data_IF_459087307904
#
_entry.id   IF_459087307904
#
_cell.length_a   1.000
_cell.length_b   1.000
_cell.length_c   1.000
_cell.angle_alpha   90.00
_cell.angle_beta   90.00
_cell.angle_gamma   90.00
#
_symmetry.space_group_name_H-M   'P 1'
#
loop_
_entity.id
_entity.type
_entity.pdbx_description
1 polymer ?
#
# COMPACT_ATOMS: atom_id res chain seq x y z
N UNK A 1 34.31 4.62 16.05
CA UNK A 1 33.70 3.59 14.41
C UNK A 1 32.62 3.63 14.04
N UNK A 2 32.04 4.11 12.93
CA UNK A 2 30.65 3.86 12.66
C UNK A 2 29.72 2.73 12.60
N UNK A 3 28.51 2.75 12.89
CA UNK A 3 28.30 1.07 12.67
C UNK A 3 27.73 0.50 11.37
N UNK A 4 27.79 -0.57 10.98
CA UNK A 4 27.63 -1.47 9.76
C UNK A 4 26.36 -0.69 9.11
N UNK A 5 25.31 -0.48 9.82
CA UNK A 5 24.16 0.36 9.50
C UNK A 5 24.12 1.77 8.96
N UNK A 6 25.30 2.33 9.94
CA UNK A 6 25.56 3.91 8.93
C UNK A 6 26.38 3.82 8.19
N UNK A 7 27.55 2.63 7.76
CA UNK A 7 27.92 2.46 6.91
C UNK A 7 27.36 2.14 5.46
N UNK A 8 26.46 1.30 5.39
CA UNK A 8 25.24 0.95 4.38
C UNK A 8 24.28 2.06 3.60
N UNK A 9 24.24 3.38 4.85
CA UNK A 9 23.68 4.27 4.61
C UNK A 9 24.32 5.14 3.27
N UNK A 10 25.57 5.21 3.93
CA UNK A 10 27.01 6.24 3.33
C UNK A 10 27.59 5.47 1.96
N UNK A 11 26.98 3.93 1.59
CA UNK A 11 27.98 3.69 0.39
C UNK A 11 26.73 3.05 -0.55
N UNK A 12 25.14 3.32 0.27
CA UNK A 12 23.84 2.75 -0.89
C UNK A 12 23.90 0.85 -1.26
N UNK A 13 24.35 0.47 -0.04
CA UNK A 13 25.04 -0.95 0.25
C UNK A 13 23.41 -1.55 0.76
N UNK A 14 23.19 -2.80 -0.49
CA UNK A 14 22.00 -3.42 0.23
C UNK A 14 22.38 -4.44 1.67
N UNK A 15 21.42 -4.77 2.30
CA UNK A 15 22.03 -5.87 3.60
C UNK A 15 20.48 -6.91 3.53
N UNK A 16 20.60 -8.31 3.32
CA UNK A 16 19.61 -9.62 3.67
C UNK A 16 19.38 -9.60 4.64
N UNK A 17 18.14 -9.66 5.13
CA UNK A 17 17.49 -10.32 6.11
C UNK A 17 16.98 -11.63 6.07
N UNK A 18 18.17 -12.69 6.62
CA UNK A 18 17.48 -14.12 6.31
C UNK A 18 16.52 -14.47 7.40
N UNK A 19 15.11 -15.40 6.65
CA UNK A 19 14.32 -16.00 7.48
C UNK A 19 13.14 -15.14 7.76
N UNK A 20 13.20 -14.09 6.70
CA UNK A 20 12.01 -13.04 7.06
C UNK A 20 11.50 -12.54 5.69
N UNK A 21 9.98 -12.71 4.61
CA UNK A 21 9.41 -12.23 4.06
C UNK A 21 8.86 -11.04 4.63
N UNK A 22 9.23 -10.02 3.70
CA UNK A 22 8.68 -8.50 3.93
C UNK A 22 8.86 -8.00 2.39
N UNK A 23 7.32 -7.82 1.90
CA UNK A 23 7.74 -6.59 0.18
C UNK A 23 7.16 -5.56 0.93
N UNK A 24 7.51 -4.76 -0.22
CA UNK A 24 7.56 -3.09 -0.06
C UNK A 24 6.10 -2.25 -0.31
N UNK A 25 5.09 -3.18 -0.93
CA UNK A 25 4.09 -2.96 -0.37
C UNK A 25 3.23 -3.24 0.21
N UNK A 26 3.58 -4.39 1.75
CA UNK A 26 2.86 -4.93 2.44
C UNK A 26 2.98 -3.79 3.71
N UNK A 27 4.01 -2.87 3.80
CA UNK A 27 3.90 -1.87 4.45
C UNK A 27 3.66 0.17 4.44
N UNK A 28 3.30 0.46 5.12
CA UNK A 28 3.71 2.00 4.93
C UNK A 28 3.84 2.75 6.05
N UNK A 29 4.81 3.50 6.11
CA UNK A 29 5.57 3.81 7.11
C UNK A 29 5.05 5.69 7.56
N UNK A 30 4.86 6.36 8.46
CA UNK A 30 5.08 7.64 8.38
C UNK A 30 6.39 8.49 8.39
N UNK A 31 7.56 8.09 8.55
CA UNK A 31 8.77 8.69 8.92
C UNK A 31 9.16 8.85 10.15
N UNK A 32 8.10 9.05 10.90
CA UNK A 32 8.38 9.57 12.95
C UNK A 32 8.05 7.93 13.34
N UNK A 33 8.54 6.70 12.94
CA UNK A 33 8.26 5.61 13.85
C UNK A 33 7.02 4.96 13.40
N UNK A 34 5.65 5.36 12.84
CA UNK A 34 4.60 4.46 12.87
C UNK A 34 4.71 3.98 11.96
N UNK A 35 4.13 2.63 11.41
CA UNK A 35 3.50 1.90 10.26
C UNK A 35 2.53 1.03 10.31
N UNK A 36 1.90 1.10 9.59
CA UNK A 36 0.24 0.46 8.85
C UNK A 36 0.77 -0.83 8.20
N UNK A 37 -0.24 -2.02 8.41
CA UNK A 37 0.15 -2.96 7.51
C UNK A 37 -0.92 -3.59 7.83
N UNK A 38 -1.57 -4.79 7.35
CA UNK A 38 -2.86 -5.54 7.01
C UNK A 38 -2.30 -7.04 7.99
N UNK A 39 -3.25 -7.93 8.68
CA UNK A 39 -3.26 -8.78 8.86
C UNK A 39 -3.50 -10.30 8.17
N UNK A 40 -3.94 -9.74 7.40
CA UNK A 40 -4.90 -10.82 5.60
C UNK A 40 -3.11 -11.05 5.41
N UNK A 41 -2.08 -9.86 5.13
CA UNK A 41 -1.12 -10.04 4.51
C UNK A 41 0.02 -10.17 5.33
N UNK A 42 0.68 -9.54 6.24
CA UNK A 42 1.71 -10.19 7.18
C UNK A 42 1.62 -11.13 8.48
N UNK A 43 0.15 -11.60 8.55
CA UNK A 43 -0.44 -12.90 9.12
C UNK A 43 -0.52 -14.06 8.31
N UNK A 44 -0.77 -14.00 6.92
CA UNK A 44 -0.61 -15.01 6.02
C UNK A 44 0.37 -15.87 6.21
N UNK A 45 -0.21 -16.91 6.32
CA UNK A 45 0.83 -18.24 6.38
C UNK A 45 2.02 -19.03 5.02
N UNK A 46 1.29 -17.78 3.65
CA UNK A 46 2.80 -18.12 2.71
C UNK A 46 3.10 -17.01 2.89
N UNK A 47 3.95 -16.31 4.20
CA UNK A 47 4.91 -15.56 4.45
C UNK A 47 5.91 -15.77 5.45
N UNK A 48 5.30 -15.70 6.99
CA UNK A 48 6.45 -15.81 8.09
C UNK A 48 5.70 -17.05 9.00
N UNK A 49 5.09 -18.02 8.33
CA UNK A 49 3.85 -18.59 9.15
C UNK A 49 4.86 -19.39 10.49
N UNK A 50 5.97 -19.46 10.97
CA UNK A 50 6.35 -19.57 12.20
C UNK A 50 6.76 -18.32 13.39
N UNK A 51 6.12 -17.30 12.93
CA UNK A 51 6.15 -16.20 13.43
C UNK A 51 4.96 -15.35 13.84
N UNK A 52 4.48 -15.45 15.30
CA UNK A 52 3.30 -14.27 15.63
C UNK A 52 3.71 -12.76 15.23
N UNK A 53 2.63 -12.13 15.85
CA UNK A 53 2.36 -10.58 15.90
C UNK A 53 3.64 -9.92 16.00
N UNK A 54 3.47 -10.25 17.74
CA UNK A 54 4.88 -9.65 18.43
C UNK A 54 6.14 -9.54 17.97
N UNK A 55 6.41 -10.95 17.20
CA UNK A 55 7.78 -11.76 16.56
C UNK A 55 7.87 -10.73 15.05
N UNK A 56 6.75 -10.40 14.86
CA UNK A 56 6.89 -8.90 13.45
C UNK A 56 7.16 -7.93 13.97
N UNK A 57 6.69 -7.34 14.67
CA UNK A 57 6.39 -5.96 15.14
C UNK A 57 8.07 -5.90 15.67
N UNK A 58 8.78 -7.07 16.20
CA UNK A 58 9.58 -7.06 16.97
C UNK A 58 11.23 -6.55 16.09
N UNK A 59 10.50 -7.61 14.69
CA UNK A 59 11.37 -7.76 13.53
C UNK A 59 11.75 -6.15 12.57
N UNK A 60 10.37 -5.69 12.57
CA UNK A 60 10.11 -4.04 12.24
C UNK A 60 10.62 -3.15 13.30
N UNK A 61 10.75 -3.63 14.18
CA UNK A 61 10.98 -2.54 14.77
C UNK A 61 12.56 -2.38 14.86
N UNK A 62 13.19 -3.54 14.92
CA UNK A 62 14.75 -4.05 14.53
C UNK A 62 15.19 -3.61 13.34
N UNK A 63 14.30 -3.24 12.46
CA UNK A 63 14.97 -3.12 10.84
C UNK A 63 14.91 -1.76 10.59
N UNK A 64 13.58 -1.48 10.59
CA UNK A 64 12.79 -0.34 10.06
C UNK A 64 12.86 0.73 11.03
N UNK A 65 13.51 0.75 12.35
CA UNK A 65 13.11 2.01 13.33
C UNK A 65 11.78 2.30 13.71
N UNK A 66 10.47 1.08 13.92
CA UNK A 66 9.05 1.67 14.50
C UNK A 66 9.18 0.90 15.27
N UNK A 67 8.44 2.42 15.93
CA UNK A 67 7.56 1.91 17.38
C UNK A 67 6.50 1.81 17.63
N UNK A 68 5.84 1.83 16.65
CA UNK A 68 4.22 1.63 16.84
C UNK A 68 3.72 0.65 15.51
N UNK A 69 3.42 -0.23 15.22
CA UNK A 69 2.94 -1.14 14.50
C UNK A 69 1.22 -0.45 14.20
N UNK A 70 0.18 -0.28 13.42
CA UNK A 70 -0.97 -0.18 13.09
C UNK A 70 -1.78 -1.17 12.34
N UNK A 71 -2.47 -2.31 12.88
CA UNK A 71 -2.44 -4.03 11.76
C UNK A 71 -4.46 -3.28 11.46
N UNK A 72 -4.42 -3.29 10.27
CA UNK A 72 -5.71 -3.04 9.47
C UNK A 72 -5.80 -4.65 9.36
N UNK A 73 -7.39 -5.44 9.84
CA UNK A 73 -7.84 -6.27 9.56
C UNK A 73 -7.66 -7.12 8.00
N UNK A 74 -8.14 -6.03 7.02
CA UNK A 74 -8.15 -6.29 5.31
C UNK A 74 -7.34 -5.63 4.70
N UNK A 75 -7.06 -6.01 3.32
CA UNK A 75 -6.69 -5.05 2.31
C UNK A 75 -7.47 -4.68 1.43
N UNK A 76 -7.29 -4.44 0.03
CA UNK A 76 -8.75 -4.38 -0.84
C UNK A 76 -8.90 -5.90 -1.40
N UNK A 77 -10.28 -6.43 -1.42
CA UNK A 77 -10.79 -7.19 -1.91
C UNK A 77 -10.53 -7.81 -3.13
N UNK A 78 -10.29 -9.01 -3.29
CA UNK A 78 -9.36 -10.02 -4.04
C UNK A 78 -7.88 -9.15 -4.82
N UNK A 79 -7.46 -8.19 -3.83
CA UNK A 79 -5.37 -8.33 -3.96
C UNK A 79 -5.19 -9.81 -4.19
N UNK A 80 -4.07 -9.59 -5.33
CA UNK A 80 -3.29 -11.21 -5.59
C UNK A 80 -2.32 -11.35 -4.62
N UNK A 81 -1.99 -10.42 -4.17
CA UNK A 81 -0.76 -9.65 -3.15
C UNK A 81 -1.53 -10.12 -1.82
N UNK A 82 -2.53 -10.59 -1.50
CA UNK A 82 -3.10 -11.34 -0.11
C UNK A 82 -3.42 -10.09 1.16
N UNK A 83 -3.42 -8.88 0.29
CA UNK A 83 -4.04 -7.89 0.87
C UNK A 83 -2.96 -6.30 1.06
N UNK A 84 -2.11 -6.31 0.68
CA UNK A 84 -1.08 -5.70 0.36
C UNK A 84 -1.75 -3.82 1.22
N UNK A 85 -0.77 -3.51 2.42
CA UNK A 85 -1.73 -2.56 2.74
C UNK A 85 -1.16 -1.28 1.58
N UNK A 86 -0.72 -0.69 0.52
CA UNK A 86 -0.40 0.01 -0.20
C UNK A 86 -1.04 0.21 -1.83
N UNK A 87 -2.38 -0.97 -1.32
CA UNK A 87 -3.36 -0.58 -1.98
C UNK A 87 -5.05 -0.09 -1.47
N UNK A 88 -4.72 -0.25 -0.12
CA UNK A 88 -6.20 0.05 0.68
C UNK A 88 -5.78 1.24 1.70
N UNK A 89 -4.22 1.51 2.27
CA UNK A 89 -4.57 2.95 3.13
C UNK A 89 -2.70 3.11 3.46
N UNK A 90 -2.49 4.53 2.63
CA UNK A 90 -1.09 4.93 3.45
C UNK A 90 -1.03 6.21 3.98
N UNK A 91 0.09 6.79 4.23
CA UNK A 91 0.44 7.96 4.96
C UNK A 91 0.21 9.15 3.72
N UNK A 92 -0.46 10.17 4.25
CA UNK A 92 -0.44 11.47 3.43
C UNK A 92 0.74 12.08 4.04
N UNK A 93 1.10 12.51 5.58
CA UNK A 93 2.02 12.98 6.29
C UNK A 93 2.17 12.33 8.01
N UNK A 94 2.90 12.38 8.42
CA UNK A 94 2.77 11.88 9.69
C UNK A 94 1.43 12.18 10.50
N UNK A 95 0.55 11.35 10.96
CA UNK A 95 -1.03 11.79 11.68
C UNK A 95 -1.86 11.71 10.87
N UNK A 96 -1.79 11.90 9.23
CA UNK A 96 -2.88 11.87 8.32
C UNK A 96 -2.39 10.29 7.68
N UNK A 97 -3.65 9.63 6.81
CA UNK A 97 -3.61 8.85 6.38
C UNK A 97 -4.81 8.62 5.50
N UNK A 98 -4.81 8.03 4.13
CA UNK A 98 -5.91 8.06 2.91
C UNK A 98 -6.15 6.53 2.51
N UNK A 99 -7.62 6.62 3.02
CA UNK A 99 -7.91 4.90 3.07
C UNK A 99 -8.61 4.97 2.10
N UNK A 100 -8.95 3.97 0.86
CA UNK A 100 -9.73 3.52 -0.15
C UNK A 100 -11.23 3.38 0.63
N UNK A 101 -12.20 4.07 -0.22
CA UNK A 101 -13.43 3.94 0.38
C UNK A 101 -14.33 3.74 -0.79
N UNK A 102 -15.79 3.04 0.26
CA UNK A 102 -16.67 2.94 -0.63
C UNK A 102 -17.85 3.14 0.77
N UNK A 103 -18.98 3.61 0.36
CA UNK A 103 -20.30 3.83 0.92
C UNK A 103 -21.34 3.03 0.05
N UNK A 104 -21.19 2.39 -0.89
CA UNK A 104 -21.73 1.34 -1.44
C UNK A 104 -22.12 -0.03 -0.61
N UNK A 105 -22.71 -0.78 0.14
CA UNK A 105 -23.12 -1.74 1.09
C UNK A 105 -22.73 -3.06 0.13
N UNK A 106 -23.27 -2.77 -1.33
CA UNK A 106 -22.98 -4.00 -2.12
C UNK A 106 -21.59 -4.16 -2.74
N UNK A 107 -20.76 -3.16 -2.48
CA UNK A 107 -19.69 -3.40 -3.01
C UNK A 107 -18.66 -4.02 -1.69
N UNK A 108 -17.73 -5.20 -2.40
CA UNK A 108 -17.07 -6.24 -1.56
C UNK A 108 -16.41 -5.57 -0.53
N UNK A 109 -15.76 -4.18 -0.98
CA UNK A 109 -14.53 -3.44 0.23
C UNK A 109 -15.43 -3.00 1.24
N UNK A 110 -17.18 -2.58 1.32
CA UNK A 110 -17.90 -2.06 2.04
C UNK A 110 -17.61 -2.32 3.67
N UNK A 111 -17.35 -3.84 4.43
CA UNK A 111 -17.14 -3.89 5.73
C UNK A 111 -15.67 -3.80 5.50
N UNK A 112 -14.51 -4.11 4.74
CA UNK A 112 -13.11 -3.92 5.01
C UNK A 112 -12.92 -2.13 5.35
N UNK A 113 -14.00 -1.68 4.21
CA UNK A 113 -13.37 0.05 4.51
C UNK A 113 -14.05 0.36 6.28
N UNK A 114 -15.00 -0.47 6.76
CA UNK A 114 -15.60 -0.22 7.95
C UNK A 114 -14.62 -0.55 9.33
N UNK A 115 -14.25 -1.83 8.75
CA UNK A 115 -13.22 -2.18 9.62
C UNK A 115 -12.05 -1.18 9.89
N UNK A 116 -11.42 -0.75 8.65
CA UNK A 116 -9.91 -0.49 9.22
C UNK A 116 -10.60 0.87 9.63
N UNK A 117 -11.64 1.74 9.02
CA UNK A 117 -11.68 3.19 9.94
C UNK A 117 -11.85 2.68 11.45
N UNK A 118 -12.70 1.90 11.82
CA UNK A 118 -13.05 1.61 13.14
C UNK A 118 -11.58 1.19 13.99
N UNK A 119 -10.48 0.82 13.29
CA UNK A 119 -9.01 0.50 13.59
C UNK A 119 -8.33 2.00 13.46
N UNK A 120 -8.09 2.76 12.68
CA UNK A 120 -7.83 4.14 12.42
C UNK A 120 -8.04 5.02 13.10
N UNK A 121 -9.55 5.15 13.16
CA UNK A 121 -10.26 6.10 14.23
C UNK A 121 -9.92 6.07 15.67
N UNK A 122 -9.32 4.84 16.22
CA UNK A 122 -9.04 4.85 17.82
C UNK A 122 -7.47 4.51 17.91
N UNK A 123 -6.89 4.48 16.30
CA UNK A 123 -5.39 3.82 16.91
C UNK A 123 -4.56 5.77 17.29
N UNK A 124 -3.01 5.43 17.94
CA UNK A 124 -2.50 6.52 18.06
C UNK A 124 -0.76 6.52 17.43
N UNK A 125 -0.56 7.11 16.23
CA UNK A 125 0.60 7.25 16.00
C UNK A 125 1.93 6.75 17.40
N UNK A 126 3.63 6.89 16.42
CA UNK A 126 4.18 6.58 17.86
C UNK A 126 4.66 7.61 18.59
N UNK A 127 4.23 8.97 18.20
CA UNK A 127 4.18 10.28 18.92
C UNK A 127 3.10 10.80 19.71
N UNK A 128 1.87 9.59 20.02
CA UNK A 128 0.92 9.81 20.55
C UNK A 128 -0.47 10.78 19.71
N UNK A 129 -0.38 10.98 18.64
CA UNK A 129 -1.53 11.66 18.04
C UNK A 129 -2.64 10.36 17.62
N UNK A 130 -3.63 11.20 17.41
CA UNK A 130 -4.99 10.62 16.75
C UNK A 130 -4.70 10.26 15.37
N UNK A 131 -5.07 9.77 14.12
CA UNK A 131 -4.51 9.85 12.77
C UNK A 131 -6.55 10.39 12.64
N UNK A 132 -5.62 11.25 11.56
CA UNK A 132 -6.70 11.80 10.75
C UNK A 132 -6.89 10.84 9.35
N UNK A 133 -8.29 10.36 9.23
CA UNK A 133 -8.48 9.67 8.12
C UNK A 133 -9.36 10.44 6.53
N UNK A 134 -8.50 10.65 5.75
CA UNK A 134 -8.92 11.01 4.33
C UNK A 134 -9.89 9.98 3.78
N UNK A 135 -10.51 9.90 3.18
CA UNK A 135 -10.82 9.11 1.87
C UNK A 135 -10.94 9.13 0.42
N UNK A 136 -10.54 7.88 0.25
CA UNK A 136 -10.30 7.96 -1.59
C UNK A 136 -10.72 7.23 -2.28
N UNK A 137 -12.20 7.26 -2.90
CA UNK A 137 -12.80 6.82 -3.52
C UNK A 137 -12.62 5.60 -4.49
N UNK A 138 -12.79 4.07 -3.99
CA UNK A 138 -12.63 3.21 -4.84
C UNK A 138 -13.19 3.28 -6.43
N UNK A 139 -12.54 2.74 -7.89
CA UNK A 139 -13.38 2.79 -8.97
C UNK A 139 -14.29 2.03 -9.03
N UNK A 140 -14.96 1.89 -10.03
CA UNK A 140 -15.91 1.02 -10.38
C UNK A 140 -15.32 -0.31 -10.63
N UNK A 141 -15.98 -1.28 -11.13
CA UNK A 141 -15.99 -2.96 -11.08
C UNK A 141 -15.08 -2.81 -12.18
N UNK A 142 -13.96 -3.03 -11.93
CA UNK A 142 -12.69 -3.29 -13.25
C UNK A 142 -12.99 -5.11 -13.59
N UNK A 143 -12.57 -5.15 -14.70
CA UNK A 143 -13.18 -6.78 -15.10
C UNK A 143 -11.19 -6.79 -16.02
N UNK A 144 -10.95 -7.70 -16.56
CA UNK A 144 -9.92 -8.05 -17.36
C UNK A 144 -11.02 -8.65 -18.79
N UNK A 145 -10.47 -8.34 -19.61
CA UNK A 145 -11.03 -8.53 -21.32
C UNK A 145 -11.08 -9.98 -21.43
N UNK A 146 -11.83 -11.13 -22.68
CA UNK A 146 -10.95 -12.25 -22.88
C UNK A 146 -9.71 -12.20 -23.50
N UNK A 147 -9.70 -10.85 -24.08
CA UNK A 147 -8.38 -11.54 -24.37
C UNK A 147 -7.29 -10.44 -23.83
N UNK A 148 -7.52 -9.88 -22.67
CA UNK A 148 -6.48 -9.59 -21.88
C UNK A 148 -6.21 -11.11 -21.21
N UNK A 149 -7.25 -11.62 -20.49
CA UNK A 149 -7.54 -12.90 -19.88
C UNK A 149 -6.15 -14.13 -21.00
N UNK A 150 -6.37 -14.20 -21.88
CA UNK A 150 -5.63 -15.00 -22.98
C UNK A 150 -4.38 -14.98 -23.23
N UNK A 151 -4.06 -13.61 -22.91
CA UNK A 151 -2.60 -12.95 -22.95
C UNK A 151 -1.90 -13.52 -21.19
N UNK A 152 -2.39 -13.62 -20.89
CA UNK A 152 -1.86 -14.61 -19.23
C UNK A 152 -1.21 -16.03 -19.53
N UNK A 153 0.50 -15.73 -19.25
CA UNK A 153 0.69 -17.64 -18.99
C UNK A 153 -0.09 -17.90 -17.44
N UNK A 154 -0.48 -19.25 -17.78
CA UNK A 154 -0.96 -19.77 -16.72
C UNK A 154 0.53 -20.26 -15.97
N UNK A 155 0.97 -19.86 -14.73
CA UNK A 155 1.71 -20.31 -13.77
C UNK A 155 0.93 -21.53 -12.99
N UNK A 156 1.82 -22.07 -12.27
CA UNK A 156 1.34 -22.90 -11.20
C UNK A 156 0.73 -22.27 -9.86
N UNK A 157 0.10 -22.16 -9.30
CA UNK A 157 0.10 -21.47 -7.50
C UNK A 157 -0.27 -19.78 -8.50
N UNK A 158 -0.92 -19.63 -9.56
CA UNK A 158 -1.32 -18.16 -9.86
C UNK A 158 -2.53 -18.00 -9.84
N UNK A 159 -3.24 -16.83 -9.58
CA UNK A 159 -5.01 -16.64 -9.90
C UNK A 159 -5.14 -17.16 -11.13
N UNK A 160 -6.50 -17.42 -11.19
CA UNK A 160 -6.85 -17.71 -12.71
C UNK A 160 -7.77 -16.01 -13.13
N UNK A 161 -6.87 -15.58 -14.06
CA UNK A 161 -7.65 -14.78 -14.58
C UNK A 161 -9.07 -14.83 -15.36
N UNK A 162 -9.93 -14.59 -14.99
CA UNK A 162 -11.36 -14.69 -15.83
C UNK A 162 -12.32 -13.39 -16.03
N UNK A 163 -13.36 -13.13 -16.98
CA UNK A 163 -13.50 -11.77 -17.03
C UNK A 163 -14.75 -11.34 -16.25
N UNK A 164 -15.17 -12.72 -15.51
CA UNK A 164 -16.10 -12.49 -14.32
C UNK A 164 -15.00 -11.82 -12.99
N UNK A 165 -13.89 -12.20 -12.69
CA UNK A 165 -13.23 -12.12 -11.63
C UNK A 165 -12.47 -10.35 -11.72
N UNK A 166 -13.26 -9.67 -10.69
CA UNK A 166 -13.00 -8.10 -10.07
C UNK A 166 -11.34 -7.99 -10.03
N UNK A 167 -11.11 -7.09 -10.74
CA UNK A 167 -9.66 -6.81 -10.45
C UNK A 167 -9.81 -5.67 -9.24
N UNK A 168 -8.39 -5.74 -8.43
CA UNK A 168 -8.30 -4.91 -7.05
C UNK A 168 -7.22 -3.53 -7.62
N UNK A 169 -8.28 -2.60 -8.24
CA UNK A 169 -8.08 -1.37 -8.78
C UNK A 169 -8.26 -0.29 -7.70
N UNK A 170 -7.13 0.54 -7.42
CA UNK A 170 -6.93 1.01 -6.21
C UNK A 170 -6.18 2.43 -6.87
N UNK A 171 -6.63 4.07 -6.16
CA UNK A 171 -5.96 5.18 -6.22
C UNK A 171 -4.80 5.21 -5.17
N UNK A 172 -5.40 4.79 -4.33
CA UNK A 172 -4.58 4.49 -2.58
C UNK A 172 -3.02 3.86 -3.08
N UNK A 173 -2.71 3.53 -4.84
CA UNK A 173 -1.55 2.63 -5.04
C UNK A 173 -1.01 3.63 -6.22
N UNK A 174 -0.32 4.92 -5.27
CA UNK A 174 0.31 6.06 -5.98
C UNK A 174 1.71 6.06 -5.66
N UNK A 175 2.60 6.86 -6.21
CA UNK A 175 3.98 7.01 -5.85
C UNK A 175 4.13 8.51 -5.69
N UNK A 176 4.81 8.72 -4.02
CA UNK A 176 4.92 9.76 -4.12
C UNK A 176 6.71 9.86 -4.23
N UNK A 177 7.22 11.32 -5.14
CA UNK A 177 7.88 11.46 -5.28
C UNK A 177 8.70 13.29 -4.83
N UNK A 178 9.69 13.66 -5.02
CA UNK A 178 10.13 14.87 -4.67
C UNK A 178 9.27 15.89 -5.35
N UNK A 179 8.62 16.58 -4.98
CA UNK A 179 7.33 17.85 -5.89
C UNK A 179 6.22 17.02 -6.72
N UNK A 180 6.23 15.58 -6.53
CA UNK A 180 5.39 15.18 -7.56
C UNK A 180 4.34 13.70 -7.23
N UNK A 181 3.11 13.41 -7.47
CA UNK A 181 2.55 12.50 -6.81
C UNK A 181 1.94 11.68 -8.62
N UNK A 182 2.65 10.42 -8.64
CA UNK A 182 2.29 9.83 -10.27
C UNK A 182 1.03 8.86 -9.66
N UNK A 183 -0.10 8.59 -9.89
CA UNK A 183 -0.94 8.14 -9.38
C UNK A 183 -1.47 6.92 -10.81
N UNK A 184 -2.16 6.43 -10.57
CA UNK A 184 -3.30 5.35 -11.50
C UNK A 184 -4.49 6.14 -12.33
N UNK A 185 -4.48 6.30 -13.47
CA UNK A 185 -6.37 6.41 -13.72
C UNK A 185 -6.58 5.04 -14.42
N UNK A 186 -7.93 4.59 -14.64
CA UNK A 186 -8.38 3.75 -14.89
C UNK A 186 -9.65 3.83 -15.81
N UNK A 187 -10.22 5.08 -16.55
CA UNK A 187 -10.69 5.18 -17.24
C UNK A 187 -12.45 5.83 -16.75
N UNK A 188 -11.93 5.81 -15.41
CA UNK A 188 -13.60 5.63 -14.70
C UNK A 188 -14.02 7.06 -14.52
N UNK A 189 -15.46 7.47 -14.23
CA UNK A 189 -15.75 8.86 -13.65
C UNK A 189 -15.48 9.59 -12.73
N UNK A 190 -14.42 8.67 -11.58
CA UNK A 190 -13.57 9.15 -10.42
C UNK A 190 -12.62 9.51 -10.53
N UNK A 191 -12.21 9.02 -11.65
CA UNK A 191 -10.69 9.81 -12.02
C UNK A 191 -10.15 10.92 -11.09
N UNK A 192 -11.20 11.91 -12.12
CA UNK A 192 -11.32 13.53 -11.35
C UNK A 192 -11.61 13.59 -10.07
N UNK A 193 -12.19 13.40 -9.38
CA UNK A 193 -12.57 13.32 -8.08
C UNK A 193 -11.27 12.74 -7.28
N UNK A 194 -10.62 11.32 -7.42
CA UNK A 194 -9.73 10.71 -6.76
C UNK A 194 -7.93 12.06 -7.27
N UNK A 195 -7.70 12.21 -8.67
CA UNK A 195 -7.01 13.30 -9.04
C UNK A 195 -7.38 15.05 -8.01
N UNK A 196 -8.80 15.72 -7.96
CA UNK A 196 -8.85 16.43 -6.76
C UNK A 196 -8.62 16.22 -5.58
N UNK A 197 -8.69 14.86 -4.83
CA UNK A 197 -8.41 14.84 -3.37
C UNK A 197 -6.97 14.79 -3.33
N UNK A 198 -6.03 14.04 -4.23
CA UNK A 198 -4.80 14.22 -3.95
C UNK A 198 -3.99 15.55 -4.08
N UNK A 199 -4.50 16.23 -4.87
CA UNK A 199 -4.04 17.65 -5.27
C UNK A 199 -4.16 18.88 -4.15
N UNK A 200 -5.24 18.28 -3.51
CA UNK A 200 -5.92 19.32 -1.99
C UNK A 200 -5.01 18.38 -0.84
N UNK A 201 -4.55 17.25 -1.17
CA UNK A 201 -4.05 16.51 -0.02
C UNK A 201 -2.66 16.54 0.08
N UNK A 202 -2.19 17.08 -1.01
CA UNK A 202 -0.37 17.10 -1.63
C UNK A 202 -0.53 18.84 -2.72
N UNK A 203 -0.49 19.74 -1.68
CA UNK A 203 -0.40 21.27 -2.14
C UNK A 203 0.81 21.44 -2.93
N UNK A 204 2.16 20.81 -2.15
CA UNK A 204 3.34 21.40 -2.76
C UNK A 204 3.42 20.64 -4.32
N UNK A 205 2.54 19.19 -4.68
CA UNK A 205 3.15 18.00 -5.60
C UNK A 205 2.38 18.44 -6.44
N UNK A 206 2.79 18.49 -7.78
CA UNK A 206 2.32 18.07 -8.77
C UNK A 206 1.51 16.82 -9.27
N UNK A 207 0.66 16.37 -8.75
CA UNK A 207 -0.45 15.72 -9.05
C UNK A 207 -0.32 15.01 -10.91
N UNK A 208 -0.12 13.70 -11.02
CA UNK A 208 0.17 13.61 -12.18
C UNK A 208 -0.53 12.02 -12.81
N UNK A 209 -1.39 12.14 -13.24
CA UNK A 209 -2.76 10.69 -13.78
C UNK A 209 -1.76 9.75 -14.82
N UNK A 210 -1.63 8.43 -14.61
CA UNK A 210 -1.29 8.05 -16.07
C UNK A 210 -2.33 6.36 -15.66
N UNK A 211 -2.51 6.42 -17.31
CA UNK A 211 -2.96 5.34 -17.29
C UNK A 211 -2.53 3.34 -16.54
N UNK A 212 -3.79 3.06 -15.41
CA UNK A 212 -2.86 2.22 -14.71
C UNK A 212 -3.79 0.50 -15.15
N UNK A 213 -4.34 0.75 -16.12
CA UNK A 213 -4.96 -0.64 -16.54
C UNK A 213 -4.10 -1.76 -16.89
N UNK A 214 -3.32 -1.67 -17.74
CA UNK A 214 -1.97 -2.03 -18.16
C UNK A 214 -1.47 -3.16 -16.36
N UNK A 215 -1.01 -2.51 -15.55
CA UNK A 215 -0.19 -2.86 -14.41
C UNK A 215 -1.26 -2.97 -13.74
N UNK A 216 -2.23 -3.23 -13.67
CA UNK A 216 -3.35 -3.58 -13.06
C UNK A 216 -3.66 -5.20 -13.23
N UNK A 217 -3.74 -5.45 -14.58
CA UNK A 217 -3.14 -6.87 -15.08
C UNK A 217 -2.03 -8.01 -14.56
N UNK A 218 -1.05 -6.88 -13.97
CA UNK A 218 0.04 -7.36 -13.29
C UNK A 218 -0.12 -7.92 -11.90
N UNK A 219 -1.38 -7.27 -11.52
CA UNK A 219 -1.70 -7.53 -9.84
C UNK A 219 -1.59 -6.40 -8.59
N UNK A 220 -1.26 -5.66 -9.18
CA UNK A 220 -0.80 -3.96 -8.67
C UNK A 220 -1.17 -2.60 -9.09
N UNK A 221 -0.59 -1.87 -8.72
CA UNK A 221 -0.33 -0.14 -9.68
C UNK A 221 1.12 0.32 -9.22
N UNK A 222 0.40 1.64 -9.65
CA UNK A 222 1.97 2.41 -9.74
C UNK A 222 3.23 2.55 -8.77
N UNK A 223 2.55 2.37 -7.50
CA UNK A 223 3.54 1.94 -6.10
C UNK A 223 4.14 0.49 -6.31
N UNK A 224 3.53 -0.41 -6.74
CA UNK A 224 4.01 -1.89 -6.35
C UNK A 224 4.50 -2.43 -7.80
N UNK A 225 4.70 -1.32 -8.20
CA UNK A 225 6.31 -1.08 -9.83
C UNK A 225 7.42 -0.38 -9.26
N UNK A 226 7.20 0.41 -7.96
CA UNK A 226 8.09 1.07 -7.87
C UNK A 226 9.00 0.80 -7.01
N UNK A 227 10.41 1.38 -6.41
CA UNK A 227 11.03 1.48 -5.54
C UNK A 227 11.38 2.71 -5.00
N UNK A 228 11.42 3.52 -3.95
CA UNK A 228 11.77 5.16 -3.64
C UNK A 228 13.60 4.85 -3.36
N UNK A 229 14.00 5.65 -4.10
CA UNK A 229 15.59 5.74 -3.64
C UNK A 229 15.64 7.41 -3.23
N UNK A 230 16.44 7.14 -1.76
CA UNK A 230 15.75 8.43 -1.08
C UNK A 230 17.38 8.90 -1.77
N UNK A 231 16.67 10.36 -1.87
CA UNK A 231 17.84 11.60 -2.47
C UNK A 231 18.61 11.82 -1.09
N UNK A 232 20.53 11.75 -1.75
CA UNK A 232 21.71 11.80 -0.97
C UNK A 232 21.14 13.27 -0.04
N UNK A 233 21.37 13.36 1.03
CA UNK A 233 21.95 14.76 1.52
C UNK A 233 22.82 15.56 1.09
N UNK A 234 22.34 16.72 0.79
CA UNK A 234 23.52 17.58 0.73
C UNK A 234 24.29 17.72 1.65
N UNK A 235 25.88 17.66 1.53
CA UNK A 235 26.63 17.37 2.45
C UNK A 235 27.26 18.95 3.31
#
# INVERSE_FOLDING_TARGET
VRSRRQRQMCIRDSYRTEGFVLEGGSIHVDGEGTLITTEECLLNHNRNPHLNREQIEAVLAEHLAIDTVIWLPHGLYNDETDGHVDNFCCYVRPGEVLLAWTDDPQNPNYSRCQEAMAVLENAHDAKGRKLTVHKMPIPGPLHATEEECAGVDRVLGSQERSPEVRLAGSYVNFLIVNGGIVAPSFDDPKDQEAKAILERLFPEHRVVMVPGREILLGGGNIHCITQQQPAATAG
#
